data_IF_429533259826
#
_entry.id   IF_429533259826
#
_cell.length_a   1.000
_cell.length_b   1.000
_cell.length_c   1.000
_cell.angle_alpha   90.00
_cell.angle_beta   90.00
_cell.angle_gamma   90.00
#
_symmetry.space_group_name_H-M   'P 1'
#
loop_
_entity.id
_entity.type
_entity.pdbx_description
1 polymer ?
#
# COMPACT_ATOMS: atom_id res chain seq x y z
N UNK A 1 4.74 6.04 -19.17
CA UNK A 1 3.33 5.41 -19.16
C UNK A 1 2.18 6.52 -19.57
N UNK A 2 1.47 5.70 -20.80
CA UNK A 2 0.47 6.33 -21.23
C UNK A 2 -0.30 7.38 -20.43
N UNK A 3 -1.03 8.49 -21.17
CA UNK A 3 -1.75 9.47 -20.18
C UNK A 3 -3.11 8.72 -19.45
N UNK A 4 -3.39 8.00 -20.77
CA UNK A 4 -5.05 7.37 -20.65
C UNK A 4 -4.72 6.30 -19.13
N UNK A 5 -3.89 5.79 -19.50
CA UNK A 5 -3.43 4.69 -18.41
C UNK A 5 -3.06 5.76 -16.47
N UNK A 6 -2.58 6.89 -16.79
CA UNK A 6 -2.75 7.51 -15.76
C UNK A 6 -4.11 7.97 -15.21
N UNK A 7 -5.20 8.52 -15.98
CA UNK A 7 -6.66 8.91 -15.64
C UNK A 7 -7.08 8.05 -15.22
N UNK A 8 -7.41 6.25 -15.69
CA UNK A 8 -7.97 4.88 -15.16
C UNK A 8 -6.89 5.14 -13.39
N UNK A 9 -5.88 5.03 -13.19
CA UNK A 9 -5.24 5.16 -12.09
C UNK A 9 -5.56 5.66 -11.24
N UNK A 10 -5.61 6.95 -11.37
CA UNK A 10 -6.12 8.53 -10.18
C UNK A 10 -7.63 8.43 -10.11
N UNK A 11 -8.63 7.87 -11.28
CA UNK A 11 -9.78 7.51 -10.97
C UNK A 11 -9.79 6.38 -9.64
N UNK A 12 -9.40 5.50 -10.27
CA UNK A 12 -9.64 4.13 -9.06
C UNK A 12 -8.97 4.88 -7.46
N UNK A 13 -7.66 5.44 -7.35
CA UNK A 13 -7.48 5.34 -6.41
C UNK A 13 -8.45 6.65 -4.96
N UNK A 14 -9.11 7.63 -6.38
CA UNK A 14 -9.91 8.80 -5.95
C UNK A 14 -11.35 8.11 -5.24
N UNK A 15 -11.77 6.96 -6.08
CA UNK A 15 -13.20 6.17 -5.79
C UNK A 15 -12.53 5.34 -4.84
N UNK A 16 -11.12 4.35 -4.33
CA UNK A 16 -11.33 4.22 -3.40
C UNK A 16 -10.88 4.95 -2.00
N UNK A 17 -10.03 6.01 -1.91
CA UNK A 17 -9.87 7.16 -0.97
C UNK A 17 -11.56 7.50 -0.44
N UNK A 18 -12.38 7.90 -1.23
CA UNK A 18 -13.66 8.34 -0.87
C UNK A 18 -14.45 6.93 -0.43
N UNK A 19 -14.28 5.92 -1.09
CA UNK A 19 -15.26 4.90 0.10
C UNK A 19 -14.39 4.38 1.42
N UNK A 20 -12.77 4.65 1.74
CA UNK A 20 -12.58 4.47 2.87
C UNK A 20 -12.59 6.12 3.88
N UNK A 21 -12.86 7.26 3.04
CA UNK A 21 -12.95 8.04 4.19
C UNK A 21 -14.48 8.04 4.41
N UNK A 22 -15.45 7.91 3.24
CA UNK A 22 -16.81 7.41 3.80
C UNK A 22 -17.26 6.21 5.09
N UNK A 23 -16.57 5.32 4.84
CA UNK A 23 -15.97 4.29 6.48
C UNK A 23 -15.47 5.32 7.39
N UNK A 24 -14.86 5.95 7.17
CA UNK A 24 -14.00 6.47 8.43
C UNK A 24 -15.24 7.40 9.16
N UNK A 25 -15.94 8.08 8.26
CA UNK A 25 -16.80 8.89 8.98
C UNK A 25 -18.25 8.10 10.04
N UNK A 26 -18.24 6.99 9.38
CA UNK A 26 -19.44 5.98 9.82
C UNK A 26 -19.09 5.21 10.58
N UNK A 27 -17.73 4.63 11.12
CA UNK A 27 -17.48 3.84 11.50
C UNK A 27 -16.25 4.51 12.93
N UNK A 28 -15.92 5.45 12.56
CA UNK A 28 -14.76 5.67 13.08
C UNK A 28 -14.62 6.61 14.27
N UNK A 29 -14.97 7.95 13.06
CA UNK A 29 -14.80 9.24 13.85
C UNK A 29 -16.00 9.96 12.98
N UNK A 30 -17.09 10.37 13.27
CA UNK A 30 -18.25 11.09 12.70
C UNK A 30 -17.63 12.59 11.75
N UNK A 31 -16.65 13.34 12.41
CA UNK A 31 -16.04 14.39 11.78
C UNK A 31 -15.07 14.53 11.00
N UNK A 32 -14.53 13.29 10.82
CA UNK A 32 -13.31 12.53 9.91
C UNK A 32 -13.21 13.33 8.31
N UNK A 33 -12.68 13.74 7.93
CA UNK A 33 -12.32 14.52 6.34
C UNK A 33 -11.25 14.41 6.28
N UNK A 34 -10.90 14.25 4.80
CA UNK A 34 -9.30 14.67 4.38
C UNK A 34 -9.18 16.24 3.49
N UNK A 35 -8.89 16.87 4.61
CA UNK A 35 -8.78 17.90 3.80
C UNK A 35 -8.03 17.92 2.63
N UNK A 36 -6.67 17.80 2.50
CA UNK A 36 -6.41 17.55 1.41
C UNK A 36 -5.48 16.18 1.19
N UNK A 37 -5.91 15.49 -0.69
CA UNK A 37 -5.52 14.37 -1.19
C UNK A 37 -5.07 14.72 -2.47
N UNK A 38 -3.90 14.38 -2.36
CA UNK A 38 -3.02 14.42 -3.59
C UNK A 38 -2.23 13.44 -3.43
N UNK A 39 -2.53 12.63 -5.24
CA UNK A 39 -1.62 12.08 -5.65
C UNK A 39 -1.03 12.28 -6.73
N UNK A 40 0.57 12.34 -6.14
CA UNK A 40 1.48 12.53 -6.61
C UNK A 40 2.43 11.85 -8.16
N UNK A 41 2.23 12.17 -9.19
CA UNK A 41 3.05 11.52 -10.01
C UNK A 41 4.58 11.70 -10.62
N UNK A 42 5.06 12.87 -9.90
CA UNK A 42 6.71 13.14 -10.27
C UNK A 42 7.69 12.12 -9.33
N UNK A 43 8.32 11.53 -9.98
CA UNK A 43 9.35 10.61 -10.07
C UNK A 43 10.39 11.17 -8.95
N UNK A 44 10.20 12.39 -8.63
CA UNK A 44 10.85 13.13 -7.89
C UNK A 44 10.75 12.47 -6.15
N UNK A 45 9.55 11.58 -5.89
CA UNK A 45 8.68 11.77 -4.98
C UNK A 45 8.65 9.84 -4.72
N UNK A 46 9.53 9.02 -4.04
CA UNK A 46 9.38 7.74 -3.80
C UNK A 46 8.76 7.45 -2.54
N UNK A 47 7.91 8.23 -1.45
CA UNK A 47 6.93 7.89 -0.05
C UNK A 47 6.34 8.82 -0.28
N UNK A 48 4.59 7.70 -0.19
CA UNK A 48 3.88 8.43 0.28
C UNK A 48 3.32 8.87 1.71
N UNK A 49 2.52 9.91 1.75
CA UNK A 49 2.82 10.48 3.56
C UNK A 49 1.22 10.76 3.76
N UNK A 50 0.88 10.20 5.07
CA UNK A 50 -0.34 10.36 5.68
C UNK A 50 -0.17 11.94 6.72
N UNK A 51 -1.12 12.47 7.55
CA UNK A 51 -1.22 12.91 8.87
C UNK A 51 -1.83 14.47 8.91
N UNK A 52 -1.43 15.33 9.71
CA UNK A 52 -1.76 16.52 10.00
C UNK A 52 -1.66 17.65 9.05
N UNK A 53 -2.09 18.70 8.13
CA UNK A 53 -1.80 19.52 7.36
C UNK A 53 -2.52 20.57 8.13
N UNK A 54 -2.34 22.30 7.33
CA UNK A 54 -2.56 23.13 7.66
C UNK A 54 -4.22 23.76 7.68
N UNK A 55 -5.06 22.79 6.75
CA UNK A 55 -6.16 22.77 6.95
C UNK A 55 -6.86 21.43 7.11
N UNK A 56 -6.37 20.03 8.21
CA UNK A 56 -6.72 19.80 8.21
C UNK A 56 -5.78 17.65 8.54
N UNK A 57 -6.43 16.81 8.43
CA UNK A 57 -5.89 15.58 8.09
C UNK A 57 -6.13 15.69 6.66
N UNK A 58 -4.73 14.52 5.59
CA UNK A 58 -4.30 14.70 4.14
C UNK A 58 -3.86 13.10 4.20
N UNK A 59 -3.50 13.60 2.71
CA UNK A 59 -2.90 12.08 2.19
C UNK A 59 -1.60 12.15 0.73
N UNK A 60 -0.71 12.13 0.61
CA UNK A 60 -0.08 12.62 -0.14
C UNK A 60 0.51 10.88 -0.96
N UNK A 61 -0.12 10.78 -1.97
CA UNK A 61 0.45 9.05 -2.25
C UNK A 61 1.36 9.46 -4.20
N UNK A 62 2.57 8.71 -3.48
CA UNK A 62 3.44 8.65 -4.83
C UNK A 62 2.78 7.61 -5.83
N UNK A 63 2.45 8.34 -6.57
CA UNK A 63 1.92 7.12 -7.75
C UNK A 63 3.12 6.74 -8.76
N UNK A 64 3.63 7.63 -9.09
CA UNK A 64 4.66 7.05 -10.07
C UNK A 64 5.54 5.80 -10.01
N UNK A 65 5.77 5.13 -8.55
CA UNK A 65 6.18 3.95 -8.24
C UNK A 65 5.55 2.57 -7.76
N UNK A 66 4.16 2.87 -7.82
CA UNK A 66 3.18 1.98 -7.52
C UNK A 66 2.40 0.95 -8.60
N UNK A 67 2.79 1.29 -10.24
CA UNK A 67 2.53 0.96 -11.32
C UNK A 67 3.13 -0.07 -12.01
N UNK A 68 4.48 -0.34 -11.90
CA UNK A 68 5.40 -1.17 -12.35
C UNK A 68 5.37 -2.67 -12.51
N UNK A 69 4.26 -3.42 -11.66
CA UNK A 69 3.74 -4.39 -11.65
C UNK A 69 2.69 -4.67 -11.97
N UNK A 70 3.06 -5.59 -13.34
CA UNK A 70 1.85 -5.99 -14.20
C UNK A 70 2.05 -7.38 -14.57
N UNK A 71 0.61 -8.10 -14.03
CA UNK A 71 0.79 -9.50 -14.62
C UNK A 71 1.38 -10.56 -14.02
N UNK A 72 2.35 -10.73 -13.14
CA UNK A 72 3.34 -11.34 -12.35
C UNK A 72 2.61 -11.53 -10.65
N UNK A 73 3.30 -12.80 -10.20
CA UNK A 73 2.71 -12.73 -8.57
C UNK A 73 3.99 -11.60 -8.15
N UNK A 74 3.54 -10.80 -7.45
CA UNK A 74 4.62 -10.18 -6.55
C UNK A 74 4.23 -10.08 -4.93
N UNK A 75 4.93 -9.93 -4.25
CA UNK A 75 5.17 -9.60 -2.67
C UNK A 75 5.31 -8.30 -2.64
N UNK A 76 3.92 -7.74 -1.71
CA UNK A 76 3.69 -6.36 -1.57
C UNK A 76 4.38 -6.45 -0.12
N UNK A 77 5.62 -5.49 -0.05
CA UNK A 77 6.16 -5.54 1.62
C UNK A 77 5.69 -4.27 2.22
N UNK A 78 5.62 -4.66 3.59
CA UNK A 78 5.15 -3.24 4.19
C UNK A 78 6.20 -3.02 5.32
N UNK A 79 6.52 -2.42 6.25
CA UNK A 79 7.20 -1.56 7.26
C UNK A 79 7.77 -3.05 7.89
N UNK A 80 9.07 -2.83 8.09
CA UNK A 80 10.01 -3.99 8.79
C UNK A 80 9.41 -4.70 9.83
N UNK A 81 8.82 -3.45 10.69
CA UNK A 81 8.46 -4.07 12.05
C UNK A 81 6.82 -4.59 12.27
N UNK A 82 6.11 -4.63 11.11
CA UNK A 82 5.21 -5.33 11.01
C UNK A 82 5.02 -6.50 10.11
N UNK A 83 6.70 -7.05 9.44
CA UNK A 83 6.44 -8.36 8.72
C UNK A 83 6.25 -9.81 9.37
N UNK A 84 6.09 -9.67 10.95
CA UNK A 84 5.52 -10.54 11.44
C UNK A 84 4.03 -10.60 12.18
N UNK A 85 3.14 -9.26 11.53
CA UNK A 85 1.69 -9.44 11.69
C UNK A 85 0.89 -9.77 10.82
N UNK A 86 0.30 -10.46 10.91
CA UNK A 86 -0.47 -11.57 9.80
C UNK A 86 -1.81 -10.55 9.28
N UNK A 87 -2.12 -9.59 9.73
CA UNK A 87 -3.22 -8.64 9.46
C UNK A 87 -2.46 -7.43 8.53
N UNK A 88 -1.51 -6.97 9.40
CA UNK A 88 -1.06 -5.68 8.97
C UNK A 88 0.80 -5.85 7.80
N UNK A 89 0.83 -7.23 7.81
CA UNK A 89 2.09 -7.20 7.10
C UNK A 89 2.26 -7.42 5.69
N UNK A 90 3.30 -7.65 5.00
CA UNK A 90 3.33 -7.63 3.66
C UNK A 90 2.49 -9.06 3.36
N UNK A 91 1.99 -8.70 2.12
CA UNK A 91 1.58 -10.10 1.36
C UNK A 91 1.98 -10.61 -0.19
N UNK A 92 2.00 -11.52 -0.72
CA UNK A 92 1.70 -11.80 -2.23
C UNK A 92 0.07 -11.52 -2.81
N UNK A 93 0.07 -10.91 -3.67
CA UNK A 93 -0.76 -10.75 -5.09
C UNK A 93 -0.25 -10.66 -6.53
N UNK A 94 -1.04 -10.98 -7.00
CA UNK A 94 -1.21 -10.88 -8.49
C UNK A 94 -2.29 -9.16 -9.11
N UNK A 95 -3.35 -8.96 -8.13
CA UNK A 95 -4.03 -7.79 -8.22
C UNK A 95 -3.32 -6.66 -8.26
N UNK A 96 -3.31 -6.06 -9.58
CA UNK A 96 -2.69 -4.63 -9.53
C UNK A 96 -3.05 -3.57 -8.65
N UNK A 97 -4.09 -3.51 -8.45
CA UNK A 97 -4.50 -2.29 -7.73
C UNK A 97 -4.04 -2.71 -5.75
N UNK A 98 -3.91 -4.07 -5.19
CA UNK A 98 -3.55 -4.33 -4.28
C UNK A 98 -2.23 -3.60 -3.52
N UNK A 99 -1.20 -3.17 -4.18
CA UNK A 99 0.14 -2.32 -3.59
C UNK A 99 -0.63 -0.69 -3.56
N UNK A 100 -1.46 -0.09 -4.16
CA UNK A 100 -2.33 1.17 -3.97
C UNK A 100 -3.19 1.13 -3.19
N UNK A 101 -3.83 -0.19 -3.19
CA UNK A 101 -5.22 0.51 -1.67
C UNK A 101 -4.38 0.05 -0.04
N UNK A 102 -3.04 -1.30 -0.29
CA UNK A 102 -2.69 -1.66 1.32
C UNK A 102 -1.81 0.78 1.28
N UNK A 103 -1.19 1.30 0.08
CA UNK A 103 -0.24 2.31 0.47
C UNK A 103 -1.54 3.71 0.76
N UNK A 104 -2.49 3.40 0.04
CA UNK A 104 -4.22 4.70 0.81
C UNK A 104 -4.43 3.78 2.08
N UNK A 105 -4.48 2.85 1.99
CA UNK A 105 -5.04 2.32 3.65
C UNK A 105 -3.91 2.95 5.27
N UNK A 106 -2.79 2.49 4.40
CA UNK A 106 -1.42 3.04 5.34
C UNK A 106 -1.52 4.63 5.82
N UNK A 107 -1.66 5.69 4.58
CA UNK A 107 -1.49 6.86 4.99
C UNK A 107 -3.03 7.53 5.36
N UNK A 108 -4.05 6.88 5.16
CA UNK A 108 -5.59 7.11 5.55
C UNK A 108 -5.15 6.96 7.43
N UNK A 109 -4.94 5.80 7.66
CA UNK A 109 -4.44 5.37 9.21
C UNK A 109 -3.29 6.32 10.15
N UNK A 110 -2.14 6.87 9.27
CA UNK A 110 -1.67 8.12 9.92
C UNK A 110 -2.42 9.59 9.95
N UNK A 111 -3.56 9.62 9.06
CA UNK A 111 -4.38 10.77 9.16
C UNK A 111 -5.23 10.38 10.40
N UNK A 112 -6.14 9.69 10.38
CA UNK A 112 -6.66 9.36 11.30
C UNK A 112 -6.35 9.41 12.16
N UNK A 113 -4.91 8.13 12.94
CA UNK A 113 -3.85 8.90 13.85
C UNK A 113 -3.59 10.04 14.31
N UNK A 114 -3.21 11.10 13.26
CA UNK A 114 -3.52 12.42 13.90
C UNK A 114 -4.27 13.11 14.31
N UNK A 115 -5.38 12.77 13.67
CA UNK A 115 -6.77 13.36 13.78
C UNK A 115 -7.20 13.22 15.58
N UNK A 116 -6.87 11.89 15.86
CA UNK A 116 -7.20 11.15 17.39
C UNK A 116 -6.74 12.09 17.92
N UNK A 117 -4.95 12.36 17.87
CA UNK A 117 -3.90 13.18 18.78
C UNK A 117 -4.79 14.26 19.11
N UNK A 118 -5.26 15.19 17.57
CA UNK A 118 -5.98 16.82 18.34
C UNK A 118 -6.95 16.31 18.69
N UNK A 119 -7.53 15.61 18.80
CA UNK A 119 -8.73 15.03 19.73
C UNK A 119 -8.36 15.54 21.20
N UNK A 120 -7.33 14.09 20.94
CA UNK A 120 -7.19 13.65 22.87
C UNK A 120 -5.70 14.16 23.29
N UNK A 121 -5.19 14.95 22.55
CA UNK A 121 -3.81 15.61 23.47
C UNK A 121 -2.79 14.56 23.54
N UNK A 122 -2.63 12.96 22.73
CA UNK A 122 -1.54 12.45 23.21
C UNK A 122 -0.78 12.07 21.88
N UNK A 123 0.66 12.20 22.47
CA UNK A 123 1.84 12.12 21.15
C UNK A 123 1.57 10.69 21.00
N UNK A 124 1.41 9.91 19.80
CA UNK A 124 1.36 9.24 19.27
C UNK A 124 3.29 8.91 18.51
N UNK A 125 3.22 7.76 18.91
CA UNK A 125 4.43 7.34 18.09
C UNK A 125 4.16 7.11 16.22
N UNK A 126 4.57 7.82 15.81
CA UNK A 126 4.60 7.15 14.09
C UNK A 126 4.41 5.34 14.02
N UNK A 127 3.57 4.62 13.55
CA UNK A 127 3.41 3.08 13.29
C UNK A 127 3.15 2.51 14.70
N UNK A 128 2.78 3.56 16.01
CA UNK A 128 2.74 2.86 17.45
C UNK A 128 1.23 2.24 17.22
N UNK A 129 0.54 1.99 18.66
CA UNK A 129 -0.60 1.18 18.84
C UNK A 129 -1.60 1.72 18.10
N UNK A 130 -2.07 2.71 18.51
CA UNK A 130 -3.07 3.81 17.54
C UNK A 130 -2.83 3.63 16.21
N UNK A 131 -1.61 4.00 15.58
CA UNK A 131 -1.99 3.39 13.99
C UNK A 131 -2.05 2.08 13.80
N UNK A 132 -1.23 1.36 14.28
CA UNK A 132 -1.15 0.05 14.05
C UNK A 132 -3.02 -0.53 14.09
N UNK A 133 -3.70 -0.07 15.07
CA UNK A 133 -4.78 -0.42 15.78
C UNK A 133 -5.89 0.38 13.93
N UNK A 134 -5.93 1.59 14.05
CA UNK A 134 -6.41 2.21 12.40
C UNK A 134 -6.23 1.43 11.34
N UNK A 135 -4.86 1.05 11.18
CA UNK A 135 -4.49 0.18 9.76
C UNK A 135 -5.30 -0.95 9.88
N UNK A 136 -5.01 -1.62 11.11
CA UNK A 136 -5.38 -3.13 11.12
C UNK A 136 -7.44 -3.24 10.48
N UNK A 137 -7.67 -1.92 11.26
CA UNK A 137 -9.46 -2.15 11.08
C UNK A 137 -9.45 -1.44 9.29
N UNK A 138 -8.89 -1.06 9.03
CA UNK A 138 -9.03 -0.66 7.67
C UNK A 138 -8.90 -1.53 6.72
N UNK A 139 -7.51 -2.20 7.22
CA UNK A 139 -6.85 -3.74 6.27
C UNK A 139 -7.94 -4.50 6.37
N UNK A 140 -8.72 -5.04 7.11
CA UNK A 140 -9.81 -6.18 7.48
C UNK A 140 -10.94 -5.73 7.05
N UNK A 141 -11.51 -4.25 6.63
CA UNK A 141 -12.50 -3.93 5.89
C UNK A 141 -12.25 -3.87 4.45
N UNK A 142 -11.34 -3.13 3.98
CA UNK A 142 -10.81 -2.86 2.49
C UNK A 142 -9.53 -3.70 1.61
N UNK A 143 -9.56 -4.74 2.42
CA UNK A 143 -7.85 -5.37 2.05
C UNK A 143 -8.02 -7.14 2.47
N UNK A 144 -7.68 -7.34 3.38
CA UNK A 144 -7.48 -8.23 3.44
C UNK A 144 -8.48 -9.43 3.38
N UNK A 145 -9.74 -9.22 3.47
CA UNK A 145 -10.90 -9.99 2.80
C UNK A 145 -10.91 -10.33 1.16
N UNK A 146 -10.13 -9.92 0.50
CA UNK A 146 -9.71 -9.59 -1.07
C UNK A 146 -8.90 -10.55 -1.30
N UNK A 147 -8.18 -10.98 -0.67
CA UNK A 147 -6.72 -11.04 -0.35
C UNK A 147 -6.54 -12.77 -1.00
N UNK A 148 -6.21 -13.31 -1.59
CA UNK A 148 -5.94 -14.80 -2.02
C UNK A 148 -5.43 -15.40 -1.09
N UNK A 149 -5.27 -16.73 -1.64
CA UNK A 149 -4.56 -17.73 -0.71
C UNK A 149 -3.15 -17.61 -0.36
N UNK A 150 -2.41 -16.61 0.67
CA UNK A 150 -0.89 -16.18 1.11
C UNK A 150 0.10 -17.50 0.72
N UNK A 151 -0.75 -18.48 1.50
CA UNK A 151 0.32 -20.23 1.23
C UNK A 151 0.77 -20.31 0.05
N UNK A 152 -0.73 -20.59 -0.91
CA UNK A 152 -0.51 -21.02 -2.30
C UNK A 152 0.42 -19.65 -3.43
N UNK A 153 -0.04 -18.48 -3.13
CA UNK A 153 1.06 -17.63 -3.63
C UNK A 153 2.06 -17.58 -3.19
N UNK A 154 2.57 -17.51 -2.13
CA UNK A 154 3.86 -18.00 -1.82
C UNK A 154 4.42 -18.98 -2.89
N UNK A 155 4.31 -20.07 -2.41
CA UNK A 155 4.59 -21.38 -2.89
C UNK A 155 4.59 -20.87 -4.46
N UNK A 156 4.05 -20.19 -5.03
CA UNK A 156 3.88 -20.29 -6.50
C UNK A 156 4.89 -19.07 -7.02
N UNK A 157 5.38 -18.32 -6.45
CA UNK A 157 6.24 -17.01 -6.45
C UNK A 157 7.40 -17.46 -6.49
N UNK A 158 7.52 -18.50 -5.13
CA UNK A 158 9.44 -18.95 -4.63
C UNK A 158 9.88 -19.93 -6.01
N UNK A 159 8.66 -20.78 -6.58
CA UNK A 159 8.85 -21.56 -7.45
C UNK A 159 8.97 -20.69 -8.99
N UNK A 160 8.40 -19.36 -9.08
CA UNK A 160 8.69 -18.80 -10.33
C UNK A 160 10.20 -18.05 -10.44
N UNK A 161 10.60 -17.52 -8.68
CA UNK A 161 11.87 -17.34 -9.12
C UNK A 161 12.84 -18.12 -8.93
N UNK A 162 12.80 -19.60 -8.37
CA UNK A 162 13.42 -20.25 -8.32
C UNK A 162 13.74 -20.43 -10.20
N UNK A 163 12.35 -20.54 -10.70
CA UNK A 163 13.02 -20.99 -12.10
C UNK A 163 13.42 -19.92 -12.75
N UNK A 164 13.70 -18.93 -12.75
CA UNK A 164 14.25 -17.52 -13.16
C UNK A 164 15.64 -17.53 -12.88
N UNK A 165 15.67 -17.86 -11.48
CA UNK A 165 17.11 -18.25 -11.35
C UNK A 165 18.25 -19.12 -11.78
N UNK A 166 17.45 -20.50 -11.89
CA UNK A 166 18.14 -21.73 -12.65
C UNK A 166 18.22 -21.13 -14.29
N UNK A 167 17.50 -20.37 -14.92
CA UNK A 167 17.62 -19.84 -16.16
C UNK A 167 18.79 -18.60 -16.54
N UNK A 168 18.98 -17.87 -15.58
CA UNK A 168 20.28 -16.81 -15.78
C UNK A 168 21.48 -17.74 -15.11
N UNK A 169 21.80 -18.63 -13.92
CA UNK A 169 22.85 -19.56 -13.99
C UNK A 169 23.21 -19.96 -15.47
N UNK A 170 22.23 -21.09 -16.16
CA UNK A 170 22.21 -21.34 -17.29
C UNK A 170 22.88 -20.34 -18.42
N UNK A 171 22.33 -19.30 -18.42
CA UNK A 171 22.66 -18.17 -19.46
C UNK A 171 24.23 -17.83 -19.50
N UNK A 172 24.62 -17.62 -17.81
CA UNK A 172 25.88 -17.25 -17.92
C UNK A 172 27.11 -18.55 -17.99
N UNK A 173 26.90 -20.10 -17.78
CA UNK A 173 27.47 -20.50 -17.94
C UNK A 173 27.84 -20.84 -19.68
N UNK A 174 26.69 -20.94 -20.28
CA UNK A 174 26.99 -21.06 -21.83
C UNK A 174 27.89 -19.68 -22.38
N UNK A 175 27.70 -18.21 -22.13
CA UNK A 175 28.72 -17.30 -22.40
C UNK A 175 30.04 -17.72 -21.63
N UNK A 176 30.24 -17.83 -20.67
CA UNK A 176 31.59 -18.73 -20.41
C UNK A 176 32.77 -19.66 -20.72
N UNK A 177 31.40 -20.03 -21.54
CA UNK A 177 32.40 -21.85 -22.29
C UNK A 177 32.09 -21.23 -23.97
N UNK A 178 31.98 -19.97 -23.77
CA UNK A 178 31.67 -19.40 -25.08
C UNK A 178 33.30 -17.97 -25.59
N UNK A 179 33.64 -18.11 -24.56
CA UNK A 179 34.69 -16.97 -24.24
C UNK A 179 36.06 -17.86 -24.01
#
# INVERSE_FOLDING_TARGET
MKAEKRVEITKYANDFIRRVEKHCKEEIYVDFELASIKLDWSLKRSASRGGMYADGPGINIAMAWLHKRQGSIYHVKEYASFHKDEEIGGFYSQNQWHQLEMVILHEIAHALQYYSYKLNKFRCKPHGPTFKNFYRRLRNVFLNPYLPDQKQLKEKYDADRAAVAKLDEFAWMNRAASS
#
